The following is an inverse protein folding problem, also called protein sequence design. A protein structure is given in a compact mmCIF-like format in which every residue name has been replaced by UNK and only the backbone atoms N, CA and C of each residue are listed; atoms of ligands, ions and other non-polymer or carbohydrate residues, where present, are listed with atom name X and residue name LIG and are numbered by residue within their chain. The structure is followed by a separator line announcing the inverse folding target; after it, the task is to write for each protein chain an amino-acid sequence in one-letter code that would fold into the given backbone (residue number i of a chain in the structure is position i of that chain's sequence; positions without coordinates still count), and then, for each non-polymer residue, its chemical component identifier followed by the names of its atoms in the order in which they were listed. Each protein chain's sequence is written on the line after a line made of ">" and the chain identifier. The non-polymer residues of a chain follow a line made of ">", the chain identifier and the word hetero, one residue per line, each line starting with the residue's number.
data_IF_125036052060
#
_entry.id   IF_125036052060
#
_cell.length_a   1.000
_cell.length_b   1.000
_cell.length_c   1.000
_cell.angle_alpha   90.00
_cell.angle_beta   90.00
_cell.angle_gamma   90.00
#
_symmetry.space_group_name_H-M   'P 1'
#
loop_
_entity.id
_entity.type
_entity.pdbx_description
1 polymer ?
#
# COMPACT_ATOMS: atom_id res chain seq x y z
N UNK A 1 -39.47 -24.72 26.70
CA UNK A 1 -39.60 -23.11 25.75
C UNK A 1 -39.14 -21.80 26.27
N UNK A 2 -38.61 -21.73 27.55
CA UNK A 2 -38.62 -20.72 28.58
C UNK A 2 -36.77 -20.80 28.38
N UNK A 3 -36.35 -22.09 28.72
CA UNK A 3 -34.64 -22.33 28.50
C UNK A 3 -34.33 -21.75 27.18
N UNK A 4 -35.18 -22.35 26.35
CA UNK A 4 -34.67 -21.65 24.45
C UNK A 4 -35.06 -20.52 24.05
N UNK A 5 -35.70 -19.49 25.07
CA UNK A 5 -36.26 -18.15 25.12
C UNK A 5 -35.01 -17.63 25.46
N UNK A 6 -34.49 -17.73 26.81
CA UNK A 6 -33.35 -17.32 27.34
C UNK A 6 -32.13 -17.09 26.89
N UNK A 7 -31.97 -18.48 25.58
CA UNK A 7 -30.85 -18.83 25.14
C UNK A 7 -30.55 -17.83 24.12
N UNK A 8 -31.84 -17.71 22.81
CA UNK A 8 -31.94 -16.87 22.15
C UNK A 8 -31.88 -15.31 22.29
N UNK A 9 -32.39 -14.99 23.50
CA UNK A 9 -32.25 -13.43 23.76
C UNK A 9 -30.89 -13.51 24.62
N UNK A 10 -29.99 -14.33 25.13
CA UNK A 10 -28.65 -14.25 25.46
C UNK A 10 -27.62 -13.94 24.21
N UNK A 11 -28.43 -14.64 22.95
CA UNK A 11 -27.52 -14.82 21.60
C UNK A 11 -28.19 -13.46 21.54
N UNK A 12 -28.91 -13.26 21.40
CA UNK A 12 -29.28 -11.79 20.64
C UNK A 12 -28.56 -10.62 21.96
N UNK A 13 -28.65 -10.70 23.07
CA UNK A 13 -27.90 -9.85 23.28
C UNK A 13 -26.73 -9.75 23.95
N UNK A 14 -25.60 -10.83 23.12
CA UNK A 14 -24.14 -11.29 22.83
C UNK A 14 -23.88 -10.36 21.57
N UNK A 15 -24.70 -10.89 20.64
CA UNK A 15 -25.04 -10.03 19.36
C UNK A 15 -25.05 -8.89 19.00
N UNK A 16 -25.99 -7.99 19.90
CA UNK A 16 -25.87 -6.84 19.88
C UNK A 16 -24.97 -6.34 20.48
N UNK A 17 -24.15 -6.74 21.53
CA UNK A 17 -23.13 -6.21 22.36
C UNK A 17 -21.64 -6.25 21.38
N UNK A 18 -21.30 -7.53 20.58
CA UNK A 18 -20.76 -7.80 19.68
C UNK A 18 -20.64 -6.32 18.32
N UNK A 19 -22.09 -5.69 18.26
CA UNK A 19 -22.09 -5.07 17.07
C UNK A 19 -22.54 -3.66 17.82
N UNK A 20 -22.49 -3.29 18.54
CA UNK A 20 -22.58 -1.79 19.47
C UNK A 20 -21.62 -1.82 20.09
N UNK A 21 -20.60 -2.31 20.72
CA UNK A 21 -19.39 -1.79 21.31
C UNK A 21 -18.39 -1.15 20.13
N UNK A 22 -18.10 -1.52 18.95
CA UNK A 22 -17.35 -0.62 17.70
C UNK A 22 -18.40 0.74 17.30
N UNK A 23 -19.49 0.67 17.15
CA UNK A 23 -20.44 1.76 17.35
C UNK A 23 -19.69 2.95 18.32
N UNK A 24 -19.19 2.88 19.35
CA UNK A 24 -18.51 3.82 20.49
C UNK A 24 -17.54 4.17 20.38
N UNK A 25 -16.50 3.23 19.27
CA UNK A 25 -15.19 3.93 18.85
C UNK A 25 -15.16 5.19 17.99
N UNK A 26 -14.77 6.29 17.86
CA UNK A 26 -14.20 7.05 17.33
C UNK A 26 -13.44 6.62 16.51
N UNK A 27 -12.25 5.59 16.29
CA UNK A 27 -11.35 4.74 15.56
C UNK A 27 -11.68 3.76 14.56
N UNK A 28 -11.42 3.91 13.14
CA UNK A 28 -12.29 2.97 12.01
C UNK A 28 -11.80 2.01 12.65
N UNK A 29 -12.42 0.53 12.21
CA UNK A 29 -12.64 -0.72 12.30
C UNK A 29 -11.50 -0.83 11.16
N UNK A 30 -10.35 -1.83 11.94
CA UNK A 30 -9.14 -2.36 10.85
C UNK A 30 -9.44 -3.49 11.23
N UNK A 31 -9.61 -4.58 10.27
CA UNK A 31 -9.36 -5.99 10.48
C UNK A 31 -7.99 -6.37 10.48
N UNK A 32 -8.09 -7.11 11.59
CA UNK A 32 -6.84 -8.33 11.81
C UNK A 32 -6.57 -8.56 10.87
N UNK A 33 -4.87 -8.30 10.69
CA UNK A 33 -4.24 -9.13 9.59
C UNK A 33 -3.61 -10.38 9.95
N UNK A 34 -3.32 -11.17 8.96
CA UNK A 34 -2.96 -12.47 8.90
C UNK A 34 -1.98 -12.35 8.19
N UNK A 35 -0.80 -13.25 8.43
CA UNK A 35 0.05 -13.56 7.59
C UNK A 35 0.58 -15.18 7.60
N UNK A 36 0.49 -16.31 6.59
CA UNK A 36 0.43 -17.25 6.61
C UNK A 36 1.48 -17.99 5.46
N UNK A 37 2.05 -19.33 5.66
CA UNK A 37 3.23 -19.59 4.03
C UNK A 37 2.54 -21.09 4.26
N UNK A 38 3.19 -21.28 2.85
CA UNK A 38 3.06 -22.84 2.20
C UNK A 38 4.45 -23.55 1.33
N UNK A 39 4.42 -24.73 1.29
CA UNK A 39 5.58 -25.14 0.07
C UNK A 39 4.97 -24.82 -0.70
N UNK A 40 5.55 -24.16 -1.83
CA UNK A 40 5.52 -23.94 -3.25
C UNK A 40 5.28 -25.78 -3.58
N UNK A 41 3.49 -26.30 -4.17
CA UNK A 41 3.84 -27.19 -4.97
C UNK A 41 4.65 -27.32 -6.21
N UNK A 42 5.62 -28.45 -5.73
CA UNK A 42 6.43 -28.43 -7.19
C UNK A 42 8.07 -27.84 -7.17
N UNK A 43 8.02 -26.89 -6.06
CA UNK A 43 9.38 -26.32 -5.41
C UNK A 43 10.36 -27.28 -5.26
N UNK A 44 10.15 -28.77 -5.05
CA UNK A 44 11.32 -29.54 -4.04
C UNK A 44 11.26 -30.47 -5.60
N UNK A 45 11.95 -29.46 -6.58
CA UNK A 45 12.76 -30.54 -8.03
C UNK A 45 11.71 -31.53 -8.28
N UNK A 46 10.50 -30.58 -9.01
CA UNK A 46 9.83 -32.20 -9.51
C UNK A 46 10.50 -32.06 -11.30
N UNK A 47 11.22 -33.31 -11.05
CA UNK A 47 11.48 -34.37 -12.18
C UNK A 47 11.04 -33.64 -14.02
N UNK A 48 12.11 -33.20 -14.24
CA UNK A 48 12.06 -33.01 -15.81
C UNK A 48 11.18 -31.57 -16.62
N UNK A 49 11.40 -30.42 -15.88
CA UNK A 49 12.08 -29.41 -16.94
C UNK A 49 12.25 -29.79 -17.94
N UNK A 50 12.04 -30.70 -18.92
CA UNK A 50 12.87 -31.24 -20.34
C UNK A 50 13.47 -29.90 -21.21
N UNK A 51 14.72 -30.09 -21.10
CA UNK A 51 15.21 -28.98 -22.09
C UNK A 51 14.95 -27.96 -22.34
N UNK A 52 15.13 -26.93 -21.33
CA UNK A 52 15.34 -25.40 -21.44
C UNK A 52 14.16 -24.66 -21.47
N UNK A 53 12.58 -25.64 -20.92
CA UNK A 53 11.65 -24.82 -20.71
C UNK A 53 11.28 -24.00 -19.33
N UNK A 54 11.02 -23.21 -19.08
CA UNK A 54 10.76 -22.47 -17.54
C UNK A 54 9.53 -23.66 -16.81
N UNK A 55 9.58 -23.40 -15.74
CA UNK A 55 8.18 -24.49 -14.81
C UNK A 55 6.76 -23.50 -14.70
N UNK A 56 5.76 -24.09 -14.67
CA UNK A 56 4.39 -23.52 -14.93
C UNK A 56 3.59 -24.64 -13.43
N UNK A 57 3.67 -24.04 -12.60
CA UNK A 57 2.95 -24.50 -11.71
C UNK A 57 1.64 -25.05 -12.15
N UNK A 58 0.79 -25.79 -11.52
CA UNK A 58 -0.44 -26.52 -11.07
C UNK A 58 -1.57 -25.18 -10.92
N UNK A 59 -2.48 -24.76 -11.01
CA UNK A 59 -3.46 -24.10 -9.90
C UNK A 59 -3.32 -24.45 -8.51
N UNK A 60 -2.72 -23.43 -7.25
CA UNK A 60 -1.92 -24.04 -6.41
C UNK A 60 -3.36 -23.03 -5.77
N UNK A 61 -4.00 -23.89 -4.46
CA UNK A 61 -4.80 -22.98 -3.74
C UNK A 61 -4.23 -22.57 -2.21
N UNK A 62 -4.64 -21.33 -2.18
CA UNK A 62 -4.20 -21.17 -0.45
C UNK A 62 -4.92 -21.80 0.46
N UNK A 63 -4.27 -22.02 1.63
CA UNK A 63 -4.89 -22.48 2.99
C UNK A 63 -6.19 -21.54 3.64
N UNK A 64 -6.08 -20.16 2.65
CA UNK A 64 -6.78 -18.86 3.15
C UNK A 64 -6.57 -18.13 2.18
N UNK A 65 -7.81 -17.15 2.19
CA UNK A 65 -7.67 -16.00 1.14
C UNK A 65 -6.73 -14.84 1.51
N UNK A 66 -6.23 -14.31 0.76
CA UNK A 66 -4.98 -13.61 0.64
C UNK A 66 -5.10 -12.13 0.18
N UNK A 67 -4.50 -11.29 0.57
CA UNK A 67 -4.56 -9.84 -0.48
C UNK A 67 -3.05 -9.62 -0.95
N UNK A 68 -1.95 -9.98 -0.67
CA UNK A 68 -0.43 -10.31 -1.00
C UNK A 68 0.12 -11.27 -1.63
N UNK A 69 0.85 -11.80 -2.43
CA UNK A 69 1.50 -13.37 -1.99
C UNK A 69 2.66 -12.89 -2.69
N UNK A 70 4.26 -13.20 -2.16
CA UNK A 70 5.12 -13.80 -2.48
C UNK A 70 6.02 -14.57 -2.20
N UNK A 71 7.17 -14.83 -2.57
CA UNK A 71 8.06 -15.67 -2.74
C UNK A 71 9.30 -16.04 -1.84
N UNK A 72 9.87 -17.02 -1.33
CA UNK A 72 10.93 -16.96 -0.43
C UNK A 72 11.82 -18.34 -0.65
N UNK A 73 12.49 -18.42 -0.57
CA UNK A 73 13.97 -19.64 -0.83
C UNK A 73 14.96 -19.67 -0.05
N UNK A 74 15.97 -20.45 -0.27
CA UNK A 74 17.16 -20.57 1.08
C UNK A 74 18.27 -20.52 0.07
N UNK A 75 18.72 -20.52 -1.25
CA UNK A 75 19.91 -20.06 -2.25
C UNK A 75 19.58 -18.79 -2.63
N UNK A 76 21.06 -18.50 -3.07
CA UNK A 76 21.25 -17.06 -3.93
C UNK A 76 20.90 -17.44 -5.73
N UNK A 77 19.70 -18.13 -6.11
CA UNK A 77 19.22 -18.11 -7.53
C UNK A 77 18.25 -16.92 -7.15
N UNK A 78 18.40 -16.33 -8.81
CA UNK A 78 17.44 -15.17 -9.03
C UNK A 78 16.42 -15.45 -10.05
N UNK A 79 15.64 -16.40 -10.10
CA UNK A 79 15.00 -17.07 -11.37
C UNK A 79 13.73 -15.62 -11.95
N UNK A 80 13.53 -15.84 -13.40
CA UNK A 80 12.63 -15.22 -13.59
C UNK A 80 11.22 -15.53 -13.46
N UNK A 81 10.36 -14.98 -12.34
CA UNK A 81 9.23 -14.99 -11.54
C UNK A 81 7.80 -14.42 -12.34
N UNK A 82 6.70 -15.25 -12.66
CA UNK A 82 5.82 -14.26 -12.96
C UNK A 82 4.58 -15.08 -12.30
N UNK A 83 3.62 -14.52 -12.00
CA UNK A 83 2.50 -15.00 -10.90
C UNK A 83 1.22 -14.43 -11.57
N UNK A 84 0.05 -15.25 -11.36
CA UNK A 84 -0.96 -14.65 -11.26
C UNK A 84 -2.03 -15.00 -10.56
N UNK A 85 -3.45 -14.78 -9.87
CA UNK A 85 -4.12 -15.08 -9.01
C UNK A 85 -5.41 -15.12 -9.68
N UNK A 86 -6.32 -15.68 -8.75
CA UNK A 86 -7.54 -15.28 -8.51
C UNK A 86 -8.77 -15.59 -7.53
N UNK A 87 -9.76 -14.80 -7.17
CA UNK A 87 -10.76 -15.28 -6.70
C UNK A 87 -11.55 -17.25 -6.79
N UNK A 88 -11.64 -17.44 -5.82
CA UNK A 88 -12.92 -18.60 -6.03
C UNK A 88 -13.94 -18.09 -6.89
N UNK A 89 -13.56 -19.25 -8.16
CA UNK A 89 -15.10 -18.89 -9.10
C UNK A 89 -14.89 -17.89 -10.30
N UNK A 90 -14.00 -17.22 -10.10
CA UNK A 90 -13.32 -15.92 -10.67
C UNK A 90 -12.38 -16.25 -11.83
N UNK A 91 -12.08 -15.22 -12.65
CA UNK A 91 -11.49 -15.25 -13.78
C UNK A 91 -10.05 -15.63 -13.22
N UNK A 92 -9.33 -15.36 -14.35
CA UNK A 92 -7.46 -15.41 -13.59
C UNK A 92 -7.59 -13.88 -14.17
N UNK A 93 -6.61 -13.71 -13.23
CA UNK A 93 -6.09 -12.18 -13.25
C UNK A 93 -5.13 -12.42 -14.62
N UNK A 94 -4.23 -10.83 -14.96
CA UNK A 94 -2.96 -10.98 -15.91
C UNK A 94 -1.99 -11.61 -15.31
N UNK A 95 -0.88 -12.34 -16.01
CA UNK A 95 0.46 -13.07 -15.21
C UNK A 95 1.19 -11.42 -15.44
N UNK A 96 2.17 -11.45 -13.75
CA UNK A 96 2.51 -10.13 -13.42
C UNK A 96 3.94 -10.72 -13.21
N UNK A 97 5.07 -10.09 -13.79
CA UNK A 97 6.24 -10.43 -13.13
C UNK A 97 6.84 -9.94 -11.70
N UNK A 98 7.25 -10.83 -11.16
CA UNK A 98 8.26 -10.34 -9.58
C UNK A 98 9.50 -10.55 -10.04
N UNK A 99 10.18 -9.57 -9.23
CA UNK A 99 11.26 -9.43 -9.88
C UNK A 99 11.99 -10.49 -8.07
N UNK A 100 13.51 -11.40 -8.60
CA UNK A 100 13.46 -12.52 -7.61
C UNK A 100 14.95 -11.93 -6.86
N UNK A 101 15.44 -10.80 -6.94
CA UNK A 101 16.22 -10.43 -5.70
C UNK A 101 15.80 -9.28 -4.69
N UNK A 102 16.12 -9.19 -3.92
CA UNK A 102 15.70 -8.04 -2.78
C UNK A 102 16.05 -6.84 -3.55
N UNK A 103 15.07 -6.21 -4.23
CA UNK A 103 15.33 -4.86 -5.54
C UNK A 103 15.83 -3.99 -3.96
N UNK A 104 15.43 -3.82 -3.17
CA UNK A 104 16.29 -2.73 -2.22
C UNK A 104 16.89 -3.65 -0.87
N UNK A 105 17.71 -4.00 -0.07
CA UNK A 105 18.24 -4.34 0.83
C UNK A 105 18.53 -3.53 2.09
N UNK A 106 19.16 -3.63 3.41
CA UNK A 106 19.69 -3.17 4.51
C UNK A 106 21.31 -2.78 4.29
N UNK A 107 22.09 -1.47 4.57
CA UNK A 107 23.11 -1.89 3.99
C UNK A 107 24.45 -2.65 4.82
N UNK A 108 25.20 -2.40 4.06
CA UNK A 108 26.33 -3.55 5.00
C UNK A 108 26.90 -3.29 6.26
N UNK A 109 26.31 -3.94 6.79
CA UNK A 109 26.54 -3.83 8.55
C UNK A 109 25.74 -3.32 9.69
N UNK A 110 24.24 -2.91 8.62
CA UNK A 110 23.21 -3.47 9.54
C UNK A 110 22.50 -4.51 10.36
N UNK A 111 21.98 -4.37 10.91
CA UNK A 111 21.42 -5.40 12.42
C UNK A 111 20.33 -6.23 11.58
N UNK A 112 19.76 -5.43 10.59
CA UNK A 112 18.65 -6.39 9.75
C UNK A 112 19.31 -7.14 8.69
N UNK A 113 18.62 -8.62 8.65
CA UNK A 113 19.02 -9.60 7.83
C UNK A 113 18.39 -9.37 6.47
N UNK A 114 19.58 -9.45 5.42
CA UNK A 114 19.54 -9.89 3.97
C UNK A 114 19.07 -11.20 3.79
N UNK A 115 17.59 -11.30 3.31
CA UNK A 115 17.35 -12.46 2.62
C UNK A 115 18.40 -13.33 1.56
N UNK A 116 18.36 -14.36 1.85
CA UNK A 116 19.02 -15.63 0.52
C UNK A 116 18.83 -15.29 -0.87
N UNK A 117 17.07 -15.16 -0.28
CA UNK A 117 16.60 -15.71 -1.66
C UNK A 117 14.99 -14.87 -1.93
N UNK A 118 14.30 -14.22 -2.26
CA UNK A 118 13.00 -13.52 -2.08
C UNK A 118 12.34 -12.94 -3.09
N UNK A 119 11.23 -12.93 -3.52
CA UNK A 119 10.33 -11.97 -4.58
C UNK A 119 9.92 -10.62 -3.97
N UNK A 120 9.87 -9.86 -4.86
CA UNK A 120 8.76 -8.84 -4.70
C UNK A 120 7.54 -8.92 -4.61
N UNK A 121 6.54 -8.21 -3.16
CA UNK A 121 5.39 -9.37 -3.19
C UNK A 121 4.46 -8.30 -4.29
N UNK A 122 3.39 -9.27 -4.63
CA UNK A 122 2.06 -9.04 -4.98
C UNK A 122 1.14 -8.86 -4.92
N UNK A 123 0.89 -7.53 -4.79
CA UNK A 123 -0.83 -7.46 -4.56
C UNK A 123 -1.61 -8.26 -5.47
N UNK A 124 -2.52 -8.72 -4.72
CA UNK A 124 -3.38 -10.11 -5.12
C UNK A 124 -5.12 -9.96 -5.31
N UNK A 125 -5.51 -8.87 -4.19
CA UNK A 125 -6.83 -8.42 -4.40
C UNK A 125 -7.20 -8.75 -3.15
N UNK A 126 -8.25 -9.86 -3.79
CA UNK A 126 -9.47 -10.76 -2.89
C UNK A 126 -9.15 -12.19 -3.33
N UNK A 127 -7.98 -12.82 -3.17
CA UNK A 127 -7.77 -14.18 -4.24
C UNK A 127 -7.63 -15.39 -3.04
N UNK A 128 -7.44 -16.18 -3.25
CA UNK A 128 -7.63 -17.74 -2.66
C UNK A 128 -6.96 -18.82 -3.45
N UNK A 129 -6.65 -18.44 -4.99
CA UNK A 129 -5.94 -18.85 -6.01
C UNK A 129 -4.74 -18.33 -6.30
N UNK A 130 -3.82 -19.09 -6.59
CA UNK A 130 -2.46 -18.85 -7.93
C UNK A 130 -2.04 -19.72 -8.53
N UNK A 131 -0.80 -19.25 -9.68
CA UNK A 131 -0.10 -19.78 -10.69
C UNK A 131 0.91 -19.07 -10.61
N UNK A 132 2.29 -19.83 -11.10
CA UNK A 132 3.69 -19.03 -11.06
C UNK A 132 4.24 -19.49 -12.38
N UNK A 133 5.30 -19.05 -12.83
CA UNK A 133 6.25 -19.45 -13.62
C UNK A 133 7.20 -19.54 -12.90
N UNK A 134 8.41 -19.68 -13.23
CA UNK A 134 10.32 -19.73 -12.90
C UNK A 134 10.61 -19.94 -14.06
N UNK A 135 11.59 -19.36 -14.43
CA UNK A 135 12.79 -19.67 -15.71
C UNK A 135 13.73 -21.17 -14.83
N UNK A 136 14.02 -21.39 -13.41
CA UNK A 136 14.60 -22.50 -13.18
C UNK A 136 14.37 -22.92 -12.09
N UNK A 137 14.53 -24.19 -11.47
CA UNK A 137 14.18 -24.34 -10.54
C UNK A 137 14.79 -24.15 -9.10
N UNK A 138 13.64 -23.82 -7.68
CA UNK A 138 14.40 -23.44 -6.94
C UNK A 138 13.81 -23.86 -5.45
N UNK A 139 14.93 -24.88 -5.25
CA UNK A 139 14.81 -25.84 -3.82
C UNK A 139 14.57 -24.95 -3.17
N UNK A 140 12.95 -25.71 -1.60
CA UNK A 140 12.65 -24.76 -1.00
C UNK A 140 12.01 -23.96 -0.63
N UNK A 141 11.24 -23.50 -2.37
CA UNK A 141 10.54 -22.62 -2.67
C UNK A 141 8.95 -22.52 -1.73
N UNK A 142 9.03 -21.00 -1.22
CA UNK A 142 7.76 -20.86 -0.20
C UNK A 142 6.93 -19.89 -0.52
N UNK A 143 5.63 -20.19 -0.49
CA UNK A 143 4.74 -19.26 -1.04
C UNK A 143 4.63 -18.71 0.55
N UNK A 144 4.98 -17.09 0.33
CA UNK A 144 4.29 -15.88 1.95
C UNK A 144 3.28 -15.44 1.16
N UNK A 145 1.95 -15.57 2.39
CA UNK A 145 0.68 -14.81 2.50
C UNK A 145 0.42 -13.83 3.08
N UNK A 146 -0.01 -12.53 2.96
CA UNK A 146 -0.83 -11.75 3.58
C UNK A 146 -2.15 -11.12 3.29
N UNK A 147 -2.93 -11.40 4.35
CA UNK A 147 -4.49 -11.23 4.54
C UNK A 147 -4.80 -9.76 5.39
N UNK A 148 -4.63 -8.45 4.73
CA UNK A 148 -5.28 -7.30 5.69
C UNK A 148 -6.11 -6.98 5.53
N UNK A 149 -6.76 -7.20 4.53
CA UNK A 149 -8.60 -6.78 4.84
C UNK A 149 -9.52 -7.67 5.78
N UNK A 150 -8.82 -8.89 6.66
CA UNK A 150 -9.24 -9.64 7.63
C UNK A 150 -11.11 -10.39 6.84
N UNK A 151 -10.20 -11.02 5.42
CA UNK A 151 -11.24 -11.96 5.09
C UNK A 151 -10.72 -13.20 4.52
N UNK A 152 -9.40 -13.19 5.75
CA UNK A 152 -9.14 -14.82 5.55
C UNK A 152 -9.85 -15.85 5.85
N UNK A 153 -10.65 -16.05 6.44
CA UNK A 153 -11.90 -16.94 6.66
C UNK A 153 -13.33 -16.60 6.40
N UNK A 154 -13.97 -17.74 6.14
CA UNK A 154 -15.75 -17.21 6.49
C UNK A 154 -16.12 -16.67 7.61
N UNK A 155 -15.72 -16.90 8.58
CA UNK A 155 -15.99 -16.10 9.65
C UNK A 155 -15.55 -14.92 9.96
N UNK A 156 -14.17 -14.94 9.52
CA UNK A 156 -13.43 -13.46 9.53
C UNK A 156 -14.58 -12.36 8.35
N UNK A 157 -14.75 -13.15 7.16
CA UNK A 157 -15.53 -12.06 6.40
C UNK A 157 -16.67 -11.70 6.71
N UNK A 158 -17.44 -12.40 7.24
CA UNK A 158 -18.73 -12.10 8.25
C UNK A 158 -18.68 -10.71 9.04
N UNK A 159 -17.90 -11.51 10.26
CA UNK A 159 -17.47 -10.29 11.40
C UNK A 159 -16.76 -8.61 10.35
N UNK A 160 -15.99 -9.13 9.64
CA UNK A 160 -15.70 -8.07 8.91
C UNK A 160 -16.71 -7.22 7.76
N UNK A 161 -17.64 -7.75 7.39
CA UNK A 161 -18.80 -6.95 6.67
C UNK A 161 -19.58 -6.63 8.03
N UNK A 162 -19.86 -7.10 8.88
CA UNK A 162 -20.49 -6.74 9.98
C UNK A 162 -20.01 -4.99 10.43
N UNK A 163 -18.97 -5.01 11.13
CA UNK A 163 -18.28 -4.25 11.97
C UNK A 163 -17.73 -3.38 10.62
N UNK A 164 -17.37 -3.10 9.60
CA UNK A 164 -17.24 -2.64 8.53
C UNK A 164 -18.68 -1.01 8.50
N UNK A 165 -19.47 -1.92 8.21
CA UNK A 165 -21.11 -0.95 8.07
C UNK A 165 -21.26 -0.55 9.15
N UNK A 166 -20.72 -1.22 10.55
CA UNK A 166 -21.12 -0.50 11.45
C UNK A 166 -20.30 1.11 11.42
N UNK A 167 -18.85 0.72 11.57
CA UNK A 167 -18.10 1.98 11.30
C UNK A 167 -18.25 2.76 10.23
N UNK A 168 -18.67 2.86 8.84
CA UNK A 168 -19.09 3.49 8.00
C UNK A 168 -20.35 3.94 8.56
N UNK A 169 -21.18 3.76 9.05
CA UNK A 169 -22.72 4.45 9.67
C UNK A 169 -22.24 5.81 10.73
N UNK A 170 -20.86 5.57 11.36
CA UNK A 170 -20.44 6.29 12.75
C UNK A 170 -19.69 7.15 11.88
N UNK A 171 -18.61 6.97 11.10
CA UNK A 171 -18.13 7.53 9.74
C UNK A 171 -18.82 8.80 9.28
N UNK A 172 -20.25 8.36 8.95
CA UNK A 172 -21.15 9.48 8.20
C UNK A 172 -21.50 10.08 9.20
N UNK A 173 -21.08 10.77 10.32
CA UNK A 173 -20.86 11.50 11.15
C UNK A 173 -19.87 12.18 11.56
N UNK A 174 -18.82 11.92 11.21
CA UNK A 174 -17.88 12.91 11.17
C UNK A 174 -17.10 13.23 9.78
N UNK A 175 -16.82 14.62 9.35
CA UNK A 175 -16.66 15.48 8.53
C UNK A 175 -15.13 14.84 7.89
N UNK A 176 -15.01 14.97 6.61
CA UNK A 176 -13.96 14.26 5.78
C UNK A 176 -12.72 14.95 6.98
N UNK A 177 -11.56 13.82 6.50
CA UNK A 177 -10.51 14.71 7.09
C UNK A 177 -9.85 15.52 6.31
N UNK A 178 -9.94 16.71 7.53
CA UNK A 178 -9.13 17.98 6.08
C UNK A 178 -7.86 17.44 5.68
N UNK A 179 -7.73 17.67 4.48
CA UNK A 179 -6.03 17.67 4.11
C UNK A 179 -4.90 18.32 4.85
N UNK A 180 -4.41 17.84 5.96
CA UNK A 180 -3.36 18.46 6.22
C UNK A 180 -2.28 19.25 5.71
N UNK A 181 -2.43 20.21 5.13
CA UNK A 181 -1.67 21.16 4.46
C UNK A 181 -0.96 21.73 6.03
N UNK A 182 0.29 21.14 6.65
CA UNK A 182 0.90 21.77 7.51
C UNK A 182 1.56 22.81 7.25
N UNK A 183 1.80 23.95 8.16
CA UNK A 183 2.67 25.12 7.77
C UNK A 183 3.93 24.49 7.25
N UNK A 184 4.58 25.77 6.07
CA UNK A 184 5.79 25.40 5.65
C UNK A 184 6.17 24.48 4.52
N UNK A 185 4.71 24.23 3.84
CA UNK A 185 5.12 23.67 2.21
C UNK A 185 5.20 21.81 2.55
N UNK A 186 4.53 21.39 3.70
CA UNK A 186 4.89 19.88 3.55
C UNK A 186 3.62 19.69 3.37
N UNK A 187 3.44 18.15 2.14
CA UNK A 187 2.62 17.57 1.78
C UNK A 187 1.54 17.26 2.57
N UNK A 188 0.21 17.06 2.41
CA UNK A 188 -0.51 15.83 3.14
C UNK A 188 0.06 14.65 3.28
N UNK A 189 0.13 13.70 4.07
CA UNK A 189 1.14 12.51 4.56
C UNK A 189 0.32 11.50 5.17
N UNK A 190 -0.61 10.32 5.01
CA UNK A 190 -1.43 9.80 5.75
C UNK A 190 0.05 9.07 6.86
N UNK A 191 -0.37 9.36 8.29
CA UNK A 191 0.27 8.98 9.59
C UNK A 191 0.54 7.42 9.84
N UNK A 192 1.44 6.35 9.71
CA UNK A 192 1.18 5.15 10.37
C UNK A 192 0.15 4.41 11.09
N UNK A 193 -0.60 5.08 11.92
CA UNK A 193 -1.11 4.50 12.86
C UNK A 193 -2.85 4.36 11.52
N UNK A 194 -2.92 5.48 10.81
CA UNK A 194 -4.28 5.80 9.32
C UNK A 194 -3.90 4.56 8.76
N UNK A 195 -3.16 4.08 7.98
CA UNK A 195 -2.57 2.45 7.09
C UNK A 195 -3.04 1.46 8.12
N UNK A 196 -2.59 1.68 9.42
CA UNK A 196 -2.79 0.20 10.48
C UNK A 196 -1.59 -0.41 10.55
N UNK A 197 -0.58 0.24 10.93
CA UNK A 197 1.02 0.13 10.96
C UNK A 197 1.19 -0.47 12.20
N UNK A 198 0.01 -0.29 13.47
CA UNK A 198 0.13 -0.66 14.45
C UNK A 198 -0.48 -2.02 14.65
N UNK A 199 -1.04 -2.90 13.46
CA UNK A 199 -1.34 -4.07 12.83
C UNK A 199 -0.30 -5.08 12.61
N UNK A 200 0.75 -5.22 13.38
CA UNK A 200 2.27 -6.53 13.44
C UNK A 200 2.76 -5.07 12.43
N UNK A 201 3.01 -4.23 11.88
CA UNK A 201 3.97 -3.91 11.48
C UNK A 201 4.89 -2.61 12.52
N UNK A 202 4.75 -3.33 13.69
CA UNK A 202 5.74 -2.54 14.36
C UNK A 202 7.56 -2.47 14.08
N UNK A 203 8.16 -1.20 14.15
CA UNK A 203 9.68 -1.29 13.92
C UNK A 203 10.03 -2.28 15.29
N UNK A 204 10.94 -3.16 14.32
CA UNK A 204 11.34 -4.75 15.36
C UNK A 204 12.61 -3.87 16.16
N UNK A 205 13.18 -3.02 15.98
CA UNK A 205 14.52 -2.01 16.67
C UNK A 205 14.08 -0.25 16.66
N UNK A 206 14.67 0.46 17.70
CA UNK A 206 14.78 1.67 17.20
C UNK A 206 15.31 2.49 15.90
N UNK A 207 14.85 2.92 15.39
CA UNK A 207 15.15 3.52 13.82
C UNK A 207 16.68 4.07 13.96
N UNK A 208 17.04 3.68 12.85
CA UNK A 208 18.81 4.47 12.53
C UNK A 208 18.33 5.68 12.00
N UNK A 209 19.08 6.82 11.90
CA UNK A 209 19.19 8.05 11.43
C UNK A 209 20.39 8.60 10.89
N UNK A 210 20.17 9.03 9.43
CA UNK A 210 21.25 9.06 8.16
C UNK A 210 21.43 10.74 8.06
N UNK A 211 21.47 10.50 6.68
CA UNK A 211 21.26 12.42 6.33
C UNK A 211 20.41 12.11 5.01
N UNK A 212 19.92 13.22 4.19
CA UNK A 212 19.06 13.03 3.12
C UNK A 212 19.73 13.83 2.08
N UNK A 213 20.63 13.16 0.90
CA UNK A 213 20.89 14.18 0.18
C UNK A 213 20.42 13.95 -1.59
N UNK A 214 19.45 12.74 -1.24
CA UNK A 214 19.34 12.06 -2.86
C UNK A 214 17.92 11.61 -2.14
N UNK A 215 16.98 12.22 -3.66
CA UNK A 215 15.37 10.81 -3.40
C UNK A 215 15.60 9.92 -4.51
N UNK A 216 15.75 8.35 -4.01
CA UNK A 216 15.34 7.38 -4.97
C UNK A 216 14.08 6.84 -5.15
N UNK A 217 13.54 7.15 -6.21
CA UNK A 217 11.85 6.77 -6.71
C UNK A 217 12.75 5.57 -7.20
N UNK A 218 10.89 4.51 -6.50
CA UNK A 218 11.57 3.32 -6.66
C UNK A 218 9.41 3.20 -7.00
N UNK A 219 9.39 1.38 -7.95
CA UNK A 219 8.05 1.43 -8.19
C UNK A 219 8.00 -0.02 -6.31
N UNK A 220 6.75 -0.34 -6.22
CA UNK A 220 6.83 -1.63 -5.10
C UNK A 220 6.35 -3.13 -5.82
N UNK A 221 6.62 -3.36 -7.46
CA UNK A 221 6.33 -4.20 -8.20
C UNK A 221 4.73 -5.07 -7.95
N UNK A 222 4.05 -4.24 -7.62
CA UNK A 222 3.04 -4.78 -7.04
C UNK A 222 1.47 -4.83 -8.33
N UNK A 223 0.22 -5.35 -8.39
CA UNK A 223 -0.68 -5.39 -9.19
C UNK A 223 -0.64 -4.09 -9.42
N UNK A 224 -1.25 -2.92 -10.61
CA UNK A 224 -1.56 -1.59 -10.52
C UNK A 224 -3.33 -1.50 -10.30
N UNK A 225 -3.81 -2.59 -10.36
CA UNK A 225 -5.35 -3.01 -10.30
C UNK A 225 -5.88 -2.90 -8.65
N UNK A 226 -6.05 -1.67 -8.21
CA UNK A 226 -6.54 -1.42 -6.85
C UNK A 226 -7.42 -0.39 -6.52
N UNK A 227 -8.40 -0.25 -5.63
CA UNK A 227 -9.07 1.13 -5.69
C UNK A 227 -7.89 2.13 -4.48
N UNK A 228 -8.62 3.45 -4.17
CA UNK A 228 -8.28 4.24 -3.05
C UNK A 228 -8.32 3.72 -1.90
N UNK A 229 -9.53 3.25 -1.52
CA UNK A 229 -9.60 2.08 -0.23
C UNK A 229 -9.07 1.13 -0.26
N UNK A 230 -8.55 0.17 -1.07
CA UNK A 230 -7.56 -1.01 -0.81
C UNK A 230 -6.01 -0.24 -0.68
N UNK A 231 -5.74 1.02 -1.32
CA UNK A 231 -4.45 1.73 -1.03
C UNK A 231 -3.53 1.16 0.43
N UNK A 232 -4.31 1.90 1.63
CA UNK A 232 -3.89 1.90 2.89
C UNK A 232 -3.73 0.33 3.18
N UNK A 233 -4.59 -0.87 2.90
CA UNK A 233 -4.09 -2.40 3.05
C UNK A 233 -3.42 -2.82 2.38
N UNK A 234 -2.88 -2.08 0.95
CA UNK A 234 -1.47 -2.40 0.27
C UNK A 234 -0.49 -2.43 0.77
N UNK A 235 -0.43 -1.15 1.48
CA UNK A 235 0.97 -0.53 2.21
C UNK A 235 1.26 -0.87 3.52
N UNK A 236 0.14 -1.89 4.11
CA UNK A 236 0.10 -2.61 5.60
C UNK A 236 0.77 -4.15 5.06
N UNK A 237 0.23 -4.34 3.80
CA UNK A 237 0.35 -5.54 3.49
C UNK A 237 2.28 -5.63 3.13
N UNK A 238 2.60 -4.89 2.35
CA UNK A 238 3.40 -4.67 1.87
C UNK A 238 5.05 -4.41 3.14
N UNK A 239 4.17 -3.73 4.01
CA UNK A 239 5.36 -3.55 5.40
C UNK A 239 4.95 -4.92 6.16
N UNK A 240 4.58 -5.65 6.51
CA UNK A 240 4.43 -6.89 7.06
C UNK A 240 4.56 -8.14 6.14
N UNK A 241 5.17 -7.67 4.88
CA UNK A 241 6.05 -8.97 3.78
C UNK A 241 7.46 -8.69 4.13
N UNK A 242 7.82 -7.60 3.72
CA UNK A 242 9.28 -6.56 4.73
C UNK A 242 10.05 -7.48 5.90
N UNK A 243 8.44 -7.07 7.34
CA UNK A 243 8.95 -7.38 8.19
C UNK A 243 9.29 -8.80 9.09
N UNK A 244 7.87 -9.15 8.03
CA UNK A 244 7.79 -10.86 8.58
C UNK A 244 8.46 -12.19 7.64
N UNK A 245 8.46 -11.45 6.35
CA UNK A 245 9.29 -12.53 5.51
C UNK A 245 10.33 -12.17 4.76
N UNK A 246 10.49 -11.06 4.81
CA UNK A 246 12.30 -10.46 4.68
C UNK A 246 13.04 -10.32 5.76
N UNK A 247 12.43 -10.59 7.08
CA UNK A 247 12.95 -10.11 8.39
C UNK A 247 13.59 -8.69 9.07
N UNK A 248 12.84 -7.89 7.80
CA UNK A 248 13.91 -6.40 8.24
C UNK A 248 12.79 -5.94 9.14
N UNK A 249 13.41 -5.04 10.18
CA UNK A 249 13.06 -4.02 11.28
C UNK A 249 11.36 -3.77 10.60
N UNK A 250 11.31 -2.93 9.77
CA UNK A 250 10.13 -2.09 9.11
C UNK A 250 9.73 -2.88 7.73
N UNK A 251 8.85 -1.85 7.16
CA UNK A 251 8.71 -1.30 5.59
C UNK A 251 10.01 -0.58 4.95
N UNK A 252 10.48 -0.76 3.75
CA UNK A 252 12.06 -0.80 3.43
C UNK A 252 11.92 0.64 3.36
N UNK A 253 10.93 1.10 2.87
CA UNK A 253 10.68 2.53 1.89
C UNK A 253 10.92 4.03 3.32
N UNK A 254 10.71 5.28 2.74
CA UNK A 254 10.71 6.04 4.15
C UNK A 254 9.29 6.49 3.49
N UNK A 255 9.02 6.71 2.12
CA UNK A 255 7.47 6.70 1.79
C UNK A 255 7.17 6.22 0.81
N UNK A 256 5.42 5.72 0.81
CA UNK A 256 4.77 4.92 -0.20
C UNK A 256 4.11 6.11 -1.23
N UNK A 257 3.67 6.08 -2.35
CA UNK A 257 2.93 6.91 -2.70
C UNK A 257 2.06 5.91 -4.00
N UNK A 258 0.54 6.27 -3.69
CA UNK A 258 0.20 5.70 -4.68
C UNK A 258 -0.78 5.87 -5.66
N UNK A 259 -1.38 5.66 -6.83
CA UNK A 259 -1.84 6.09 -8.49
C UNK A 259 -2.65 6.85 -8.02
N UNK A 260 -3.49 7.59 -6.66
CA UNK A 260 -4.41 8.57 -6.43
C UNK A 260 -3.35 9.57 -6.21
N UNK A 261 -2.16 9.50 -5.97
CA UNK A 261 -1.51 11.26 -5.44
C UNK A 261 -1.59 10.97 -3.69
N UNK A 262 -1.94 9.92 -3.02
CA UNK A 262 -1.74 9.83 -1.75
C UNK A 262 -0.15 9.46 -1.16
N UNK A 263 -0.26 10.39 -0.23
CA UNK A 263 1.53 9.89 -0.49
C UNK A 263 1.20 9.18 1.28
N UNK A 264 1.98 8.12 1.68
CA UNK A 264 1.91 7.73 3.05
C UNK A 264 3.48 7.53 3.67
N UNK A 265 3.16 7.68 5.02
CA UNK A 265 4.39 7.64 5.93
C UNK A 265 4.88 5.96 5.83
N UNK A 266 5.83 5.91 5.07
CA UNK A 266 6.29 4.52 4.97
C UNK A 266 7.45 4.41 6.13
N UNK A 267 8.44 4.16 6.25
CA UNK A 267 9.41 3.54 7.74
C UNK A 267 9.28 4.26 8.84
N UNK A 268 8.88 3.89 9.97
CA UNK A 268 8.93 4.54 11.23
C UNK A 268 10.07 5.35 11.74
N UNK A 269 9.86 6.49 11.77
CA UNK A 269 10.62 7.14 13.03
C UNK A 269 10.50 8.62 13.08
N UNK A 270 9.76 9.13 12.27
CA UNK A 270 9.30 10.11 11.62
C UNK A 270 9.61 10.74 10.53
N UNK A 271 8.41 11.65 9.54
CA UNK A 271 8.62 12.11 8.20
C UNK A 271 9.47 12.97 7.95
N UNK A 272 9.94 13.60 8.49
CA UNK A 272 10.69 14.75 9.01
C UNK A 272 12.17 14.49 9.30
N UNK A 273 12.68 13.39 10.12
CA UNK A 273 13.67 12.97 10.06
C UNK A 273 14.14 11.98 8.94
N UNK A 274 15.83 12.21 8.90
CA UNK A 274 16.53 11.18 7.94
C UNK A 274 16.62 10.17 8.24
N UNK A 275 15.18 9.30 8.65
CA UNK A 275 15.13 7.72 8.66
C UNK A 275 15.73 6.93 7.76
N UNK A 276 16.70 5.96 8.19
CA UNK A 276 17.75 5.14 7.41
C UNK A 276 16.71 4.18 6.39
N UNK A 277 16.45 4.01 5.33
CA UNK A 277 15.58 2.75 5.07
C UNK A 277 16.34 1.58 4.56
N UNK A 278 15.86 0.56 4.28
CA UNK A 278 15.98 -0.46 3.45
C UNK A 278 15.77 -1.05 2.03
N UNK A 279 15.86 0.36 1.20
CA UNK A 279 15.11 0.64 -0.14
C UNK A 279 16.42 0.57 -1.56
N UNK A 280 17.51 1.06 -1.29
CA UNK A 280 18.46 1.06 -1.82
C UNK A 280 20.02 0.89 -1.04
N UNK A 281 20.44 -0.51 -1.19
CA UNK A 281 21.49 -0.85 -0.45
C UNK A 281 22.36 -0.09 -0.41
N UNK A 282 23.63 0.09 -0.13
CA UNK A 282 24.80 0.98 -0.16
C UNK A 282 24.43 2.46 -0.26
N UNK A 283 23.18 2.46 -0.05
CA UNK A 283 22.81 4.79 -0.13
C UNK A 283 22.09 4.60 0.88
N UNK A 284 21.25 3.62 1.39
CA UNK A 284 20.06 3.63 2.58
C UNK A 284 20.05 5.12 3.54
N UNK A 285 21.97 5.20 3.91
CA UNK A 285 22.48 6.34 5.04
C UNK A 285 22.01 7.83 4.63
N UNK A 286 22.26 7.84 3.17
CA UNK A 286 22.47 9.48 2.44
C UNK A 286 21.26 9.57 1.74
N UNK A 287 20.04 8.98 2.14
CA UNK A 287 18.86 9.12 0.99
C UNK A 287 17.38 8.64 1.83
N UNK A 288 16.46 9.28 0.74
CA UNK A 288 14.82 9.10 1.45
C UNK A 288 14.76 7.99 0.17
N UNK A 289 14.04 7.25 0.53
CA UNK A 289 13.51 6.38 -0.86
C UNK A 289 12.06 6.87 -0.82
N UNK A 290 11.51 6.71 -2.23
CA UNK A 290 9.66 6.71 -2.43
C UNK A 290 9.28 5.96 -3.41
N UNK A 291 8.49 4.61 -2.82
CA UNK A 291 7.81 3.65 -3.48
C UNK A 291 7.16 4.52 -4.07
N UNK A 292 6.47 3.70 -5.50
CA UNK A 292 5.16 4.25 -6.00
C UNK A 292 4.68 2.88 -6.13
N UNK A 293 3.28 2.76 -5.26
CA UNK A 293 2.75 1.37 -5.19
C UNK A 293 2.00 1.09 -6.68
N UNK A 294 3.12 0.16 -7.41
CA UNK A 294 2.71 -0.82 -8.38
C UNK A 294 3.78 -0.99 -9.51
N UNK A 295 3.48 -1.35 -10.51
CA UNK A 295 4.29 -2.23 -11.51
C UNK A 295 4.32 -1.32 -12.45
N UNK A 296 5.40 -0.26 -12.80
CA UNK A 296 5.25 0.45 -13.86
C UNK A 296 6.51 0.22 -14.96
N UNK A 297 6.79 -1.37 -15.13
CA UNK A 297 7.76 -1.40 -16.21
C UNK A 297 7.24 -1.00 -17.66
N UNK A 298 5.81 -0.90 -17.95
CA UNK A 298 4.93 -1.13 -19.12
C UNK A 298 4.28 0.64 -18.91
N UNK A 299 3.69 0.46 -17.97
CA UNK A 299 2.68 1.21 -17.57
C UNK A 299 3.11 2.65 -17.02
N UNK A 300 3.03 3.68 -17.39
CA UNK A 300 3.43 5.34 -16.49
C UNK A 300 2.37 5.63 -15.17
N UNK A 301 3.09 5.56 -14.12
CA UNK A 301 2.48 6.20 -13.28
C UNK A 301 1.67 7.49 -13.47
N UNK A 302 0.64 7.88 -12.76
CA UNK A 302 -0.55 8.75 -13.20
C UNK A 302 0.32 9.97 -12.91
N UNK A 303 -0.22 11.24 -13.79
CA UNK A 303 -0.18 12.86 -13.27
C UNK A 303 0.13 12.94 -12.12
N UNK A 304 -1.25 12.70 -11.14
CA UNK A 304 -1.66 13.15 -10.02
C UNK A 304 -0.42 12.35 -8.87
N UNK A 305 0.47 11.29 -9.13
CA UNK A 305 1.07 10.75 -8.37
C UNK A 305 2.42 11.01 -8.37
N UNK A 306 2.30 11.45 -10.17
CA UNK A 306 4.05 12.32 -10.40
C UNK A 306 3.64 13.66 -9.41
N UNK A 307 2.56 14.05 -9.60
CA UNK A 307 2.39 15.56 -8.91
C UNK A 307 3.09 15.51 -7.32
N UNK A 308 2.64 14.32 -6.72
CA UNK A 308 2.55 13.96 -5.31
C UNK A 308 4.24 13.67 -4.72
N UNK A 309 4.69 13.07 -5.50
CA UNK A 309 6.16 12.61 -5.61
C UNK A 309 6.82 14.07 -5.60
N UNK A 310 6.44 14.86 -6.76
CA UNK A 310 7.60 15.79 -6.65
C UNK A 310 7.25 17.11 -5.28
N UNK A 311 5.60 16.76 -5.01
CA UNK A 311 5.65 17.84 -3.54
C UNK A 311 6.67 17.19 -2.54
N UNK A 312 6.44 16.15 -2.27
CA UNK A 312 7.15 15.64 -1.37
C UNK A 312 8.36 15.89 -1.40
N UNK A 313 9.43 15.39 -2.42
CA UNK A 313 10.86 15.55 -2.85
C UNK A 313 11.03 17.31 -2.57
N UNK A 314 10.42 18.01 -2.93
CA UNK A 314 10.30 19.62 -2.76
C UNK A 314 10.30 19.85 -1.42
N UNK A 315 9.77 19.33 -0.65
CA UNK A 315 9.53 19.59 1.01
C UNK A 315 10.87 18.69 1.53
N UNK A 316 11.09 17.64 1.27
CA UNK A 316 11.97 16.96 2.07
C UNK A 316 13.21 17.03 2.05
N UNK A 317 13.83 16.99 0.87
CA UNK A 317 15.45 17.50 0.14
C UNK A 317 15.88 18.78 0.88
N UNK A 318 15.13 20.28 0.88
CA UNK A 318 15.34 21.59 1.80
C UNK A 318 15.08 21.14 3.13
N UNK A 319 14.50 20.38 3.72
CA UNK A 319 14.18 19.91 5.20
C UNK A 319 15.46 19.49 5.59
N UNK A 320 16.58 19.09 4.65
CA UNK A 320 17.88 18.34 5.01
C UNK A 320 18.57 19.14 4.45
N UNK A 321 18.47 20.66 4.54
CA UNK A 321 19.90 21.41 4.01
C UNK A 321 19.75 20.92 1.86
N UNK A 322 19.48 19.72 1.63
CA UNK A 322 19.66 19.70 0.12
C UNK A 322 19.36 20.09 -0.79
N UNK A 323 19.50 20.42 -1.84
CA UNK A 323 18.82 21.45 -3.40
C UNK A 323 18.16 20.39 -3.70
N UNK A 324 17.36 20.88 -4.53
CA UNK A 324 15.99 20.41 -5.04
C UNK A 324 16.01 20.15 -6.41
N UNK A 325 17.74 20.07 -7.04
CA UNK A 325 18.16 20.56 -8.54
C UNK A 325 19.94 19.47 -8.82
N UNK A 326 20.22 19.58 -9.64
CA UNK A 326 21.42 19.04 -9.95
C UNK A 326 22.37 17.71 -9.71
N UNK A 327 23.26 17.72 -9.23
CA UNK A 327 23.95 16.62 -8.83
C UNK A 327 23.83 16.18 -7.61
N UNK A 328 24.56 14.85 -7.22
CA UNK A 328 25.17 14.68 -5.87
C UNK A 328 25.98 13.66 -5.80
N UNK A 329 27.07 13.67 -4.67
CA UNK A 329 28.37 12.44 -5.18
C UNK A 329 27.76 12.04 -3.56
N UNK A 330 27.72 10.63 -3.60
CA UNK A 330 27.38 9.84 -2.72
C UNK A 330 28.56 8.51 -1.97
N UNK A 331 28.66 7.87 -0.99
CA UNK A 331 29.57 7.40 -0.64
C UNK A 331 29.06 6.07 -0.42
N UNK A 332 29.31 4.95 -1.40
CA UNK A 332 28.78 3.48 -1.36
C UNK A 332 29.06 2.88 0.34
N UNK A 333 27.71 2.34 0.87
CA UNK A 333 28.17 1.52 1.79
C UNK A 333 28.49 0.12 1.31
N UNK A 334 28.56 -0.23 -0.02
CA UNK A 334 28.48 -1.51 -0.48
C UNK A 334 27.25 -2.60 -0.38
N UNK A 335 27.27 -3.62 -0.60
CA UNK A 335 26.26 -4.66 -0.53
C UNK A 335 26.21 -5.64 -1.97
N UNK A 336 25.51 -6.87 -1.90
CA UNK A 336 25.33 -7.15 -3.07
C UNK A 336 24.70 -6.67 -4.49
N UNK A 337 23.87 -5.17 -3.72
CA UNK A 337 22.93 -5.22 -4.75
C UNK A 337 23.19 -3.63 -5.48
N UNK A 338 24.26 -3.48 -4.86
CA UNK A 338 24.80 -1.99 -5.26
C UNK A 338 25.69 -2.45 -6.55
N UNK A 339 25.68 -0.86 -7.21
CA UNK A 339 26.84 -1.00 -8.34
C UNK A 339 28.19 -1.22 -7.78
N UNK A 340 28.57 0.07 -6.70
CA UNK A 340 29.58 0.53 -6.68
C UNK A 340 29.87 -0.89 -5.21
N UNK A 341 31.28 -0.91 -5.09
CA UNK A 341 31.95 -1.48 -3.76
C UNK A 341 32.45 -0.29 -2.75
N UNK A 342 32.38 -1.00 -1.49
CA UNK A 342 32.32 0.03 -0.31
C UNK A 342 33.18 1.56 -0.25
N UNK A 343 32.89 2.24 -0.65
CA UNK A 343 33.96 3.88 -0.44
C UNK A 343 34.53 3.85 -1.25
N UNK A 344 33.80 3.34 -2.37
CA UNK A 344 33.39 4.09 -4.24
C UNK A 344 32.31 5.45 -4.14
N UNK A 345 32.67 6.73 -4.56
CA UNK A 345 31.82 7.33 -4.87
C UNK A 345 31.25 7.50 -6.00
N UNK A 346 29.71 7.48 -5.75
CA UNK A 346 28.86 7.14 -6.84
C UNK A 346 28.20 8.80 -7.73
N UNK A 347 27.93 9.40 -8.82
CA UNK A 347 26.91 10.46 -8.41
C UNK A 347 25.68 10.39 -9.14
N UNK A 348 24.87 11.14 -9.08
CA UNK A 348 23.51 10.93 -8.44
C UNK A 348 22.72 11.99 -9.26
N UNK A 349 21.60 12.47 -9.87
CA UNK A 349 20.69 13.04 -9.44
C UNK A 349 20.07 13.58 -8.55
N UNK A 350 19.68 14.54 -7.84
CA UNK A 350 18.89 15.15 -6.88
C UNK A 350 17.37 14.00 -6.38
N UNK A 351 16.96 13.61 -7.61
CA UNK A 351 16.23 12.64 -7.86
C UNK A 351 16.71 11.40 -8.94
N UNK A 352 16.65 10.57 -8.17
CA UNK A 352 17.12 9.45 -9.26
C UNK A 352 16.27 8.25 -8.93
N UNK A 353 16.18 7.32 -9.79
CA UNK A 353 15.75 6.22 -10.24
C UNK A 353 16.24 4.91 -9.20
N UNK A 354 15.74 3.95 -8.62
CA UNK A 354 16.50 2.74 -7.98
C UNK A 354 17.50 2.25 -8.56
N UNK A 355 17.69 1.86 -10.07
CA UNK A 355 18.56 1.43 -11.36
C UNK A 355 19.85 2.53 -11.60
N UNK A 356 19.56 3.64 -11.14
CA UNK A 356 20.84 4.63 -11.48
C UNK A 356 22.36 4.31 -10.42
N UNK A 357 21.70 3.45 -8.82
CA UNK A 357 22.39 3.36 -7.62
C UNK A 357 22.58 1.51 -7.30
N UNK A 358 21.57 1.11 -8.11
CA UNK A 358 21.52 -0.32 -7.48
C UNK A 358 21.44 -1.42 -9.33
N UNK A 359 21.79 -2.98 -9.03
CA UNK A 359 21.78 -3.55 -10.19
C UNK A 359 20.34 -4.29 -9.98
N UNK A 360 19.18 -3.44 -10.50
CA UNK A 360 17.57 -3.89 -10.43
C UNK A 360 16.84 -3.33 -11.87
N UNK A 361 15.65 -3.30 -12.03
CA UNK A 361 15.05 -3.15 -12.71
C UNK A 361 13.56 -1.81 -12.31
N UNK A 362 13.89 -1.75 -11.30
CA UNK A 362 13.35 -0.66 -10.48
C UNK A 362 13.81 0.53 -10.58
N UNK A 363 12.98 1.76 -11.02
CA UNK A 363 11.40 1.80 -10.49
C UNK A 363 10.71 1.24 -11.89
N UNK A 364 11.02 0.53 -13.13
CA UNK A 364 10.43 0.01 -14.18
C UNK A 364 10.52 1.23 -15.36
N UNK A 365 10.49 0.78 -16.36
CA UNK A 365 11.25 1.31 -17.62
C UNK A 365 10.40 2.45 -17.93
N UNK A 366 9.09 2.44 -17.78
CA UNK A 366 7.84 3.52 -17.58
C UNK A 366 8.07 4.49 -17.06
N UNK A 367 8.40 4.31 -15.57
CA UNK A 367 8.48 5.59 -14.55
C UNK A 367 9.47 5.95 -14.43
N UNK A 368 10.67 5.28 -14.98
CA UNK A 368 11.99 5.50 -15.34
C UNK A 368 12.07 6.46 -16.09
N UNK A 369 11.38 6.42 -17.35
CA UNK A 369 10.98 7.71 -18.16
C UNK A 369 10.39 8.98 -17.82
N UNK A 370 9.72 8.77 -16.70
CA UNK A 370 8.93 10.00 -15.85
C UNK A 370 9.72 11.30 -15.08
N UNK A 371 11.53 10.55 -14.67
CA UNK A 371 12.35 11.19 -13.58
C UNK A 371 12.44 12.50 -14.45
N UNK A 372 12.38 12.46 -15.76
CA UNK A 372 12.66 13.85 -16.11
C UNK A 372 11.32 14.93 -15.82
N UNK A 373 10.14 14.55 -15.73
CA UNK A 373 9.03 15.64 -15.36
C UNK A 373 9.38 15.72 -13.73
N UNK A 374 9.23 14.40 -12.83
CA UNK A 374 9.32 14.67 -11.89
C UNK A 374 10.49 15.68 -11.56
N UNK A 375 11.69 15.64 -11.83
CA UNK A 375 12.82 16.53 -11.92
C UNK A 375 12.29 18.09 -11.80
N UNK A 376 11.97 18.06 -13.42
CA UNK A 376 10.97 19.97 -13.65
C UNK A 376 10.26 20.29 -12.97
N UNK A 377 9.49 19.08 -12.11
CA UNK A 377 8.33 19.78 -11.07
C UNK A 377 9.02 19.97 -9.71
N UNK A 378 9.91 18.98 -9.78
CA UNK A 378 11.06 19.76 -7.73
C UNK A 378 11.40 20.18 -8.25
N UNK A 379 12.10 20.85 -9.21
CA UNK A 379 12.82 22.23 -9.44
C UNK A 379 12.12 23.35 -9.71
N UNK A 380 10.85 23.41 -9.49
CA UNK A 380 9.40 24.05 -9.50
C UNK A 380 8.98 24.73 -10.62
N UNK A 381 8.64 23.67 -11.84
CA UNK A 381 8.10 23.69 -12.88
C UNK A 381 6.91 23.01 -13.14
N UNK A 382 6.16 23.95 -13.80
CA UNK A 382 4.75 23.22 -14.15
C UNK A 382 4.53 22.43 -14.71
N UNK A 383 3.56 21.45 -14.40
CA UNK A 383 3.37 20.05 -15.60
C UNK A 383 3.69 20.54 -16.52
N UNK A 384 4.47 19.99 -17.57
CA UNK A 384 4.12 19.82 -19.06
C UNK A 384 2.72 19.11 -19.58
N UNK A 385 1.57 20.21 -20.13
CA UNK A 385 0.56 19.75 -20.42
C UNK A 385 0.91 18.68 -21.86
N UNK A 386 1.66 17.42 -21.89
CA UNK A 386 1.30 16.54 -22.68
C UNK A 386 0.61 15.52 -22.74
N UNK A 387 -0.69 15.40 -23.53
CA UNK A 387 -1.66 14.47 -24.05
C UNK A 387 -2.53 14.16 -23.48
N UNK A 388 -3.70 14.52 -23.70
CA UNK A 388 -5.27 14.00 -23.30
C UNK A 388 -5.44 12.44 -22.93
N UNK A 389 -5.37 12.00 -21.98
CA UNK A 389 -6.14 11.03 -21.78
C UNK A 389 -7.74 10.99 -22.87
N UNK A 390 -7.16 10.48 -24.11
CA UNK A 390 -8.73 9.74 -24.57
C UNK A 390 -9.37 8.58 -23.55
N UNK A 391 -10.23 8.92 -22.49
CA UNK A 391 -10.78 7.84 -22.04
C UNK A 391 -11.78 9.08 -20.67
N UNK A 392 -13.09 8.97 -21.14
CA UNK A 392 -13.88 9.58 -20.55
C UNK A 392 -13.75 10.08 -18.93
N UNK A 393 -13.24 10.27 -18.43
CA UNK A 393 -13.03 10.95 -16.90
C UNK A 393 -14.02 12.25 -16.69
N UNK A 394 -15.82 11.88 -17.03
CA UNK A 394 -16.32 12.64 -16.30
C UNK A 394 -16.09 13.49 -14.69
N UNK A 395 -16.14 14.39 -14.68
CA UNK A 395 -16.30 15.15 -13.07
C UNK A 395 -17.02 14.21 -12.58
N UNK A 396 -16.93 13.71 -11.89
CA UNK A 396 -18.57 12.92 -11.03
C UNK A 396 -18.42 14.34 -9.93
N UNK A 397 -19.14 15.04 -10.33
CA UNK A 397 -20.33 15.91 -9.47
C UNK A 397 -21.05 15.09 -8.54
N UNK A 398 -20.58 14.70 -8.14
CA UNK A 398 -21.20 13.85 -6.98
C UNK A 398 -22.51 14.57 -6.15
N UNK A 399 -24.00 14.20 -6.94
CA UNK A 399 -24.85 14.47 -7.08
C UNK A 399 -25.26 13.31 -5.54
N UNK A 400 -25.10 14.03 -4.33
CA UNK A 400 -25.91 13.50 -3.12
C UNK A 400 -27.35 13.43 -3.48
N UNK A 401 -28.50 12.58 -4.07
CA UNK A 401 -29.63 12.29 -3.96
C UNK A 401 -29.89 12.38 -2.16
N UNK A 402 -30.02 12.94 -1.70
CA UNK A 402 -30.20 12.59 -0.39
C UNK A 402 -31.95 12.43 -0.49
N UNK A 403 -32.42 11.14 -0.41
CA UNK A 403 -34.01 10.71 -0.20
C UNK A 403 -34.31 10.56 0.81
N UNK A 404 -34.57 11.67 1.37
CA UNK A 404 -35.39 11.29 2.60
C UNK A 404 -36.55 11.02 2.61
N UNK A 405 -36.78 9.79 3.34
CA UNK A 405 -37.46 8.01 3.30
C UNK A 405 -38.35 8.80 4.43
N UNK A 406 -39.72 9.25 4.18
CA UNK A 406 -40.64 9.20 5.09
C UNK A 406 -40.57 8.82 6.33
N UNK A 407 -39.84 8.99 7.19
CA UNK A 407 -39.81 8.56 8.51
C UNK A 407 -41.14 9.17 9.12
N UNK A 408 -42.30 7.89 9.13
CA UNK A 408 -43.21 8.10 9.91
C UNK A 408 -42.88 8.49 11.21
N UNK A 409 -42.92 9.89 11.54
CA UNK A 409 -43.14 10.41 13.45
C UNK A 409 -44.36 9.83 13.96
N UNK A 410 -44.12 9.00 14.76
CA UNK A 410 -45.39 8.48 15.79
C UNK A 410 -45.32 9.88 16.73
N UNK A 411 -46.79 10.64 16.50
CA UNK A 411 -46.74 11.68 17.04
C UNK A 411 -47.48 10.93 18.87
N UNK A 412 -46.64 11.35 19.72
CA UNK A 412 -47.33 11.24 20.75
C UNK A 412 -48.06 13.17 21.23
N UNK A 413 -49.07 12.84 21.72
CA UNK A 413 -49.74 13.75 22.29
C UNK A 413 -49.97 14.94 20.80
N UNK A 414 -51.24 13.94 20.41
CA UNK A 414 -52.23 14.67 19.46
C UNK A 414 -52.16 16.35 18.68
N UNK A 415 -50.90 16.67 17.93
CA UNK A 415 -50.82 18.02 17.44
C UNK A 415 -50.27 17.59 16.02
N UNK A 416 -50.49 17.74 14.65
CA UNK A 416 -50.10 17.55 13.90
C UNK A 416 -49.13 19.03 13.11
N UNK A 417 -47.88 19.15 13.28
CA UNK A 417 -47.26 20.45 12.54
C UNK A 417 -46.89 20.11 11.03
N UNK A 418 -46.74 20.67 9.72
CA UNK A 418 -46.05 20.54 8.36
C UNK A 418 -44.69 21.02 8.56
N UNK A 419 -43.68 20.36 8.18
CA UNK A 419 -42.69 20.61 8.12
C UNK A 419 -42.25 20.59 6.70
N UNK A 420 -41.43 21.74 6.13
CA UNK A 420 -41.05 21.81 5.00
C UNK A 420 -39.41 22.00 4.71
N UNK A 421 -38.65 21.67 4.05
CA UNK A 421 -37.31 21.63 3.84
C UNK A 421 -37.11 22.22 1.97
N UNK A 422 -36.40 22.79 1.94
CA UNK A 422 -35.23 23.26 0.69
C UNK A 422 -33.94 23.26 0.88
N UNK A 423 -33.25 22.59 -0.09
CA UNK A 423 -31.97 22.70 -0.43
C UNK A 423 -31.61 23.97 -1.26
N UNK A 424 -30.33 24.50 -0.92
CA UNK A 424 -29.92 25.77 -1.89
C UNK A 424 -28.43 25.03 -2.23
N UNK A 425 -28.27 24.80 -4.06
CA UNK A 425 -26.65 24.07 -4.49
C UNK A 425 -25.67 24.77 -4.32
N UNK A 426 -26.02 26.38 -4.05
CA UNK A 426 -24.66 27.07 -3.78
C UNK A 426 -24.30 27.35 -2.25
N UNK A 427 -25.05 26.85 -1.53
CA UNK A 427 -24.02 27.47 0.05
C UNK A 427 -24.05 25.93 0.88
N UNK A 428 -24.67 24.93 0.26
CA UNK A 428 -25.29 23.76 1.18
C UNK A 428 -26.10 23.71 2.47
N UNK A 429 -26.36 24.71 2.64
CA UNK A 429 -27.97 25.34 3.67
C UNK A 429 -28.72 24.11 3.63
N UNK A 430 -29.09 23.62 4.62
CA UNK A 430 -30.50 23.24 5.27
C UNK A 430 -31.73 23.96 6.01
N UNK A 431 -32.63 24.83 5.34
CA UNK A 431 -33.87 25.21 6.16
C UNK A 431 -34.38 24.37 6.50
N UNK A 432 -35.12 24.11 8.08
CA UNK A 432 -36.59 23.60 8.23
C UNK A 432 -37.49 24.44 8.56
N UNK A 433 -38.44 24.68 8.12
CA UNK A 433 -39.23 25.67 8.68
C UNK A 433 -40.74 25.23 9.10
N UNK A 434 -40.68 25.07 10.48
CA UNK A 434 -42.23 24.37 11.06
C UNK A 434 -43.01 25.29 11.30
N UNK A 435 -44.14 25.45 10.48
CA UNK A 435 -45.68 26.29 10.65
C UNK A 435 -46.31 25.52 11.40
N UNK A 436 -46.60 26.30 12.27
CA UNK A 436 -48.39 26.23 12.65
C UNK A 436 -49.48 26.25 12.15
N UNK A 437 -50.26 25.15 11.79
CA UNK A 437 -51.68 25.70 12.00
C UNK A 437 -52.21 26.09 12.59
#
# INVERSE_FOLDING_TARGET
>A
MKRTLMLVAALVAAATLVVAAPAMSVTPYLPTPVDFAMNAPGGDGVRAARAGRGFVSAPVRAPKRFNLVGMKWKSVAEPDIALRVRAAGGAWGPWTSLDSHTDGAPDGGSAEPTPRGVSSPAWAGESDELQYRLSEPVPGLRLHFVNTTGSSTPAARVTTALRSNVSRAVATLTTPVDAFAQAGGQPSIVPRAAWGADQGCRPRTTPATGTVKVAFVHHTVTANAYSAAQAPAAVLAICRYHRNSNGWSDIGYNFVVDRFGTIYEGRAGGIDRAVVGAQAQGWNAESTGIANLGTFSTERQTPQAISAVARLIRWKLPLHGAPTSGTVRLTSAGGATTRLSRGTIGTFNRVSGHRDGNNTSCPGNALFSQLGDIRARVAGATPETTGTPGGDYLPQTATARATLKRQSARVVAGRVARVTGSVSPATAQVTVSVTRR
#
